data_IF_386098322886
#
_entry.id   IF_386098322886
#
_cell.length_a   1.000
_cell.length_b   1.000
_cell.length_c   1.000
_cell.angle_alpha   90.00
_cell.angle_beta   90.00
_cell.angle_gamma   90.00
#
_symmetry.space_group_name_H-M   'P 1'
#
loop_
_entity.id
_entity.type
_entity.pdbx_description
1 polymer ?
#
# COMPACT_ATOMS: atom_id res chain seq x y z
N UNK A 1 7.26 -4.81 16.14
CA UNK A 1 7.27 -3.82 17.77
C UNK A 1 8.34 -4.91 18.80
N UNK A 2 8.60 -6.10 18.58
CA UNK A 2 9.57 -6.48 19.36
C UNK A 2 10.87 -6.61 18.78
N UNK A 3 11.59 -6.58 19.54
CA UNK A 3 13.21 -6.28 19.68
C UNK A 3 14.08 -5.54 18.46
N UNK A 4 14.07 -4.78 18.62
CA UNK A 4 14.93 -3.50 17.67
C UNK A 4 15.13 -1.97 18.34
N UNK A 5 14.97 -2.03 19.51
CA UNK A 5 14.71 -0.23 20.45
C UNK A 5 13.16 0.06 20.19
N UNK A 6 12.78 0.74 21.15
CA UNK A 6 11.80 1.97 20.90
C UNK A 6 10.90 2.64 19.69
N UNK A 7 12.03 2.52 18.84
CA UNK A 7 11.71 3.19 18.04
C UNK A 7 11.66 2.84 16.72
N UNK A 8 11.45 1.99 16.52
CA UNK A 8 11.21 1.13 15.04
C UNK A 8 10.08 0.71 14.68
N UNK A 9 9.17 0.94 15.56
CA UNK A 9 8.01 0.15 15.39
C UNK A 9 7.21 1.67 15.04
N UNK A 10 6.93 3.12 14.90
CA UNK A 10 6.59 3.83 14.54
C UNK A 10 7.02 4.26 13.26
N UNK A 11 8.73 3.86 13.03
CA UNK A 11 9.17 3.97 11.33
C UNK A 11 8.51 3.54 10.51
N UNK A 12 8.46 1.85 10.88
CA UNK A 12 8.10 1.22 9.74
C UNK A 12 6.78 1.31 9.53
N UNK A 13 5.60 2.00 10.40
CA UNK A 13 4.47 2.08 10.09
C UNK A 13 4.14 3.66 9.54
N UNK A 14 5.25 4.74 9.39
CA UNK A 14 5.40 5.70 8.57
C UNK A 14 5.56 5.06 6.98
N UNK A 15 6.71 4.24 7.12
CA UNK A 15 7.02 4.09 5.79
C UNK A 15 5.93 3.23 4.68
N UNK A 16 5.38 2.07 6.29
CA UNK A 16 3.89 1.36 5.59
C UNK A 16 3.15 2.65 4.77
N UNK A 17 2.90 3.71 5.56
CA UNK A 17 1.62 4.67 5.09
C UNK A 17 2.27 5.96 4.00
N UNK A 18 3.67 5.80 4.05
CA UNK A 18 4.25 6.40 2.52
C UNK A 18 4.06 6.01 1.56
N UNK A 19 4.36 4.70 1.59
CA UNK A 19 4.21 3.76 0.40
C UNK A 19 2.96 3.47 -0.17
N UNK A 20 1.65 3.68 0.59
CA UNK A 20 0.57 3.70 0.42
C UNK A 20 -0.20 5.00 -0.30
N UNK A 21 -0.02 6.26 0.49
CA UNK A 21 -0.47 7.61 -0.10
C UNK A 21 0.34 8.39 -1.20
N UNK A 22 1.97 8.12 -1.08
CA UNK A 22 2.70 8.62 -1.87
C UNK A 22 2.02 8.19 -3.36
N UNK A 23 2.10 6.82 -3.83
CA UNK A 23 1.78 5.91 -4.97
C UNK A 23 0.16 5.91 -5.06
N UNK A 24 -0.56 6.04 -4.10
CA UNK A 24 -1.80 6.42 -4.17
C UNK A 24 -2.47 7.90 -4.84
N UNK A 25 -1.81 8.73 -4.57
CA UNK A 25 -1.93 10.18 -5.33
C UNK A 25 -1.33 10.03 -6.56
N UNK A 26 -0.09 9.54 -6.97
CA UNK A 26 0.87 9.82 -8.07
C UNK A 26 -0.46 8.83 -9.07
N UNK A 27 -1.32 7.71 -8.74
CA UNK A 27 -1.54 6.78 -10.23
C UNK A 27 -2.77 7.33 -10.99
N UNK A 28 -3.41 8.35 -11.03
CA UNK A 28 -4.18 8.88 -11.97
C UNK A 28 -3.46 9.87 -12.74
N UNK A 29 -2.08 10.80 -12.42
CA UNK A 29 -1.64 10.93 -13.02
C UNK A 29 -0.25 10.69 -14.22
N UNK A 30 0.00 9.64 -13.22
CA UNK A 30 0.58 8.94 -13.87
C UNK A 30 -0.08 8.14 -14.96
N UNK A 31 -1.40 7.64 -15.42
CA UNK A 31 -2.41 7.07 -16.19
C UNK A 31 -2.59 8.05 -16.93
N UNK A 32 -2.50 9.57 -16.92
CA UNK A 32 -2.86 10.17 -17.52
C UNK A 32 -2.07 10.49 -19.04
N UNK A 33 -0.86 10.73 -17.78
CA UNK A 33 0.74 10.69 -18.65
C UNK A 33 0.65 9.55 -19.95
N UNK A 34 0.31 8.80 -18.95
CA UNK A 34 0.55 7.26 -20.29
C UNK A 34 -0.35 7.25 -21.54
N UNK A 35 -1.50 7.55 -21.10
CA UNK A 35 -2.60 7.93 -22.04
C UNK A 35 -2.05 8.95 -23.54
N UNK A 36 -1.25 9.92 -22.72
CA UNK A 36 -0.96 10.77 -23.92
C UNK A 36 0.46 10.66 -24.49
N UNK A 37 1.39 9.72 -23.99
CA UNK A 37 2.55 8.95 -24.47
C UNK A 37 2.83 8.18 -25.38
N UNK A 38 1.31 7.15 -25.18
CA UNK A 38 1.02 5.74 -26.19
C UNK A 38 2.26 4.89 -25.48
N UNK A 39 2.97 4.87 -24.29
CA UNK A 39 4.43 3.86 -24.36
C UNK A 39 4.23 3.10 -23.42
N UNK A 40 4.76 1.79 -23.91
CA UNK A 40 5.26 0.76 -22.53
C UNK A 40 6.04 1.25 -21.60
N UNK A 41 6.74 2.01 -21.56
CA UNK A 41 7.42 2.45 -20.86
C UNK A 41 6.57 2.66 -19.73
N UNK A 42 5.83 3.90 -19.87
CA UNK A 42 4.61 4.51 -19.10
C UNK A 42 3.48 3.57 -18.41
N UNK A 43 3.46 2.79 -19.19
CA UNK A 43 2.31 1.85 -18.39
C UNK A 43 3.06 0.66 -17.46
N UNK A 44 4.34 0.68 -17.44
CA UNK A 44 5.14 0.04 -17.07
C UNK A 44 5.29 0.36 -15.33
N UNK A 45 5.44 1.60 -15.68
CA UNK A 45 5.46 2.76 -14.52
C UNK A 45 4.53 2.72 -13.32
N UNK A 46 3.17 2.88 -14.21
CA UNK A 46 1.80 2.92 -13.75
C UNK A 46 1.24 1.33 -13.03
N UNK A 47 1.74 0.66 -13.89
CA UNK A 47 1.52 -0.89 -12.84
C UNK A 47 2.79 -0.83 -11.83
N UNK A 48 3.71 -0.52 -11.89
CA UNK A 48 4.82 -0.35 -10.66
C UNK A 48 4.37 0.63 -9.81
N UNK A 49 3.68 1.49 -9.80
CA UNK A 49 3.76 2.32 -8.81
C UNK A 49 1.92 2.02 -7.74
N UNK A 50 1.51 1.17 -8.65
CA UNK A 50 0.07 0.17 -8.30
C UNK A 50 0.72 -0.46 -7.35
N UNK A 51 1.52 -1.31 -7.52
CA UNK A 51 2.61 -2.36 -6.75
C UNK A 51 2.88 -1.57 -5.48
N UNK A 52 3.85 -0.71 -5.22
CA UNK A 52 4.36 -0.05 -4.44
C UNK A 52 2.95 0.37 -3.34
N UNK A 53 2.01 0.86 -3.56
CA UNK A 53 0.46 0.65 -3.08
C UNK A 53 0.48 -0.36 -2.31
N UNK A 54 0.63 -1.57 -2.90
CA UNK A 54 0.13 -2.77 -2.70
C UNK A 54 1.31 -3.33 -1.22
N UNK A 55 2.55 -2.93 -1.58
CA UNK A 55 2.92 -3.38 -1.10
C UNK A 55 2.85 -2.62 0.71
N UNK A 56 3.09 -1.00 0.31
CA UNK A 56 2.84 -0.18 1.70
C UNK A 56 1.25 -1.47 2.78
N UNK A 57 0.38 -1.61 1.89
CA UNK A 57 -0.25 -2.21 2.89
C UNK A 57 -0.61 -3.79 2.94
N UNK A 58 0.34 -4.81 2.48
CA UNK A 58 0.49 -5.62 3.17
C UNK A 58 1.69 -5.49 4.54
N UNK A 59 2.66 -4.61 4.40
CA UNK A 59 3.07 -3.76 5.56
C UNK A 59 2.59 -3.55 6.62
N UNK A 60 1.32 -2.69 5.97
CA UNK A 60 0.20 -2.62 7.08
C UNK A 60 -0.57 -3.59 8.03
N UNK A 61 -0.81 -4.31 6.97
CA UNK A 61 -1.56 -5.56 7.77
C UNK A 61 -0.42 -6.20 8.10
N UNK A 62 0.70 -6.66 8.11
CA UNK A 62 1.75 -7.63 8.83
C UNK A 62 2.01 -6.70 10.33
N UNK A 63 2.10 -4.90 10.42
CA UNK A 63 2.26 -4.70 11.17
C UNK A 63 1.48 -4.36 12.36
N UNK A 64 0.19 -3.98 11.75
CA UNK A 64 -1.00 -4.39 12.47
C UNK A 64 -1.48 -5.76 13.66
N UNK A 65 -1.05 -7.12 12.76
CA UNK A 65 -1.51 -8.10 12.86
C UNK A 65 -0.05 -8.36 14.34
N UNK A 66 1.31 -8.42 13.90
CA UNK A 66 2.29 -8.03 15.31
C UNK A 66 1.59 -7.37 15.99
N UNK A 67 0.97 -6.22 16.08
CA UNK A 67 1.21 -4.92 17.13
C UNK A 67 -0.28 -5.81 17.89
N UNK A 68 -1.17 -6.82 17.12
CA UNK A 68 -2.45 -7.61 17.87
C UNK A 68 -1.54 -8.11 18.78
N UNK A 69 -0.68 -8.96 18.39
CA UNK A 69 -0.43 -10.13 18.87
C UNK A 69 0.64 -9.75 19.98
N UNK A 70 1.33 -9.29 19.86
CA UNK A 70 2.48 -8.20 21.12
C UNK A 70 1.37 -7.58 22.35
N UNK A 71 -0.55 -7.69 22.05
CA UNK A 71 -1.14 -7.40 23.25
C UNK A 71 -0.77 -5.41 23.39
N UNK A 72 -0.26 -4.61 22.63
CA UNK A 72 0.32 -3.29 22.81
C UNK A 72 -0.72 -2.60 23.34
N UNK A 73 -0.81 -2.00 24.40
CA UNK A 73 -1.86 -0.84 24.88
C UNK A 73 -2.46 0.06 23.87
N UNK A 74 -3.64 -0.21 23.42
CA UNK A 74 -4.22 0.51 22.54
C UNK A 74 -4.24 0.51 21.10
N UNK A 75 -3.78 -0.48 21.29
CA UNK A 75 -3.51 -1.25 19.81
C UNK A 75 -4.59 -2.64 19.73
N UNK A 76 -5.85 -2.49 20.14
CA UNK A 76 -6.99 -3.62 19.72
C UNK A 76 -7.02 -4.41 17.93
N UNK A 77 -8.06 -4.78 17.76
CA UNK A 77 -7.65 -6.01 16.48
C UNK A 77 -7.73 -5.09 15.12
N UNK A 78 -8.37 -3.30 15.72
CA UNK A 78 -8.81 -2.72 14.79
C UNK A 78 -7.54 -2.66 13.54
N UNK A 79 -6.09 -2.07 14.02
CA UNK A 79 -5.34 -1.69 13.06
C UNK A 79 -5.22 -2.91 11.81
N UNK A 80 -5.53 -3.89 12.40
CA UNK A 80 -5.28 -4.92 11.46
C UNK A 80 -6.55 -5.38 10.82
N UNK A 81 -7.32 -4.88 11.03
CA UNK A 81 -9.05 -5.10 10.52
C UNK A 81 -9.09 -3.96 9.40
N UNK A 82 -8.65 -2.71 9.83
CA UNK A 82 -8.93 -1.97 8.52
C UNK A 82 -7.32 -1.92 7.48
N UNK A 83 -6.29 -2.78 8.00
CA UNK A 83 -5.63 -2.98 6.97
C UNK A 83 -5.97 -3.66 6.03
N UNK A 84 -6.74 -5.36 6.52
CA UNK A 84 -7.31 -5.62 5.73
C UNK A 84 -8.08 -5.44 4.66
N UNK A 85 -9.52 -4.18 5.78
CA UNK A 85 -10.43 -3.54 4.38
C UNK A 85 -9.95 -2.65 3.57
N UNK A 86 -8.79 -2.30 3.88
CA UNK A 86 -8.12 -0.82 3.05
C UNK A 86 -7.47 -2.14 2.02
N UNK A 87 -7.09 -3.05 2.41
CA UNK A 87 -6.43 -3.98 1.69
C UNK A 87 -7.78 -4.30 0.47
N UNK A 88 -8.74 -4.39 0.41
CA UNK A 88 -9.72 -4.50 -0.70
C UNK A 88 -9.80 -3.75 -1.72
N UNK A 89 -9.31 -2.34 -1.63
CA UNK A 89 -9.37 -1.16 -2.02
C UNK A 89 -7.61 -1.32 -3.00
N UNK A 90 -6.93 -1.04 -2.10
CA UNK A 90 -5.46 -1.45 -2.87
C UNK A 90 -5.17 -2.58 -3.45
N UNK A 91 -5.45 -4.00 -3.05
CA UNK A 91 -4.64 -5.05 -3.48
C UNK A 91 -5.89 -5.43 -4.69
N UNK A 92 -7.24 -5.63 -4.56
CA UNK A 92 -8.14 -6.29 -5.66
C UNK A 92 -8.57 -4.93 -6.53
N UNK A 93 -9.06 -3.42 -6.05
CA UNK A 93 -8.99 -2.69 -6.89
C UNK A 93 -8.17 -1.88 -7.49
N UNK A 94 -6.82 -1.55 -6.97
CA UNK A 94 -6.13 -0.66 -7.68
C UNK A 94 -4.75 -2.12 -8.45
N UNK A 95 -4.64 -2.75 -7.35
CA UNK A 95 -3.47 -3.79 -7.74
C UNK A 95 -3.96 -4.87 -8.96
N UNK A 96 -5.36 -5.16 -8.82
CA UNK A 96 -5.41 -6.45 -9.69
C UNK A 96 -6.56 -5.72 -11.25
N UNK A 97 -7.69 -5.00 -10.65
CA UNK A 97 -8.81 -4.64 -11.43
C UNK A 97 -8.36 -3.79 -12.46
N UNK A 98 -7.35 -2.45 -11.98
CA UNK A 98 -7.10 -1.81 -12.80
C UNK A 98 -6.05 -2.32 -13.90
N UNK A 99 -4.93 -2.96 -13.10
CA UNK A 99 -3.80 -3.67 -14.24
C UNK A 99 -4.37 -4.32 -15.21
N UNK A 100 -5.60 -5.51 -14.75
CA UNK A 100 -6.12 -6.36 -15.74
C UNK A 100 -6.97 -5.84 -16.88
N UNK A 101 -7.93 -4.81 -16.29
CA UNK A 101 -9.10 -4.17 -16.99
C UNK A 101 -8.60 -3.08 -17.86
N UNK A 102 -7.44 -2.16 -17.20
CA UNK A 102 -7.18 -0.41 -17.98
C UNK A 102 -6.70 -1.44 -20.03
N UNK A 103 -7.50 -0.83 -20.52
CA UNK A 103 -6.47 -1.22 -22.03
C UNK A 103 -5.63 -0.11 -22.03
N UNK A 104 -4.34 -0.65 -22.03
CA UNK A 104 -2.94 -0.38 -21.77
C UNK A 104 -2.96 -0.25 -23.55
#
# INVERSE_FOLDING_TARGET
WGQGGSTGGHGRLLIAMLLILIPSMLWLELTRIHIQTDSALTQWIVIGNLWLVVLGNLLLILLGWEAWQSGVDGTGMLPFVGGLMLGIQVIINDGILWVWKYPW
#
